data_IF_149428844980
#
_entry.id   IF_149428844980
#
_cell.length_a   1.000
_cell.length_b   1.000
_cell.length_c   1.000
_cell.angle_alpha   90.00
_cell.angle_beta   90.00
_cell.angle_gamma   90.00
#
_symmetry.space_group_name_H-M   'P 1'
#
loop_
_entity.id
_entity.type
_entity.pdbx_description
1 polymer ?
#
# COMPACT_ATOMS: atom_id res chain seq x y z
N UNK A 1 -7.91 -79.71 -26.44
CA UNK A 1 -8.08 -80.25 -25.07
C UNK A 1 -8.14 -78.73 -24.41
N UNK A 2 -9.54 -77.51 -23.82
CA UNK A 2 -9.46 -76.21 -23.49
C UNK A 2 -8.89 -76.21 -21.82
N UNK A 3 -8.55 -74.89 -21.58
CA UNK A 3 -8.68 -74.38 -20.61
C UNK A 3 -7.36 -73.41 -20.51
N UNK A 4 -7.23 -72.05 -20.35
CA UNK A 4 -8.39 -70.75 -19.53
C UNK A 4 -7.76 -69.67 -19.81
N UNK A 5 -8.56 -68.41 -19.78
CA UNK A 5 -9.04 -66.91 -19.76
C UNK A 5 -8.01 -66.48 -18.24
N UNK A 6 -7.45 -65.19 -19.19
CA UNK A 6 -7.47 -63.70 -18.29
C UNK A 6 -6.28 -63.26 -19.20
N UNK A 7 -6.32 -61.72 -19.63
CA UNK A 7 -5.29 -60.96 -19.80
C UNK A 7 -4.91 -60.15 -18.63
N UNK A 8 -3.80 -60.64 -18.38
CA UNK A 8 -3.07 -59.36 -17.01
C UNK A 8 -2.88 -58.30 -17.71
N UNK A 9 -3.03 -57.44 -17.79
CA UNK A 9 -2.68 -55.72 -18.12
C UNK A 9 -2.44 -55.10 -16.87
N UNK A 10 -1.23 -54.93 -16.25
CA UNK A 10 -0.74 -54.55 -15.14
C UNK A 10 -1.35 -52.96 -14.77
N UNK A 11 -1.92 -53.16 -13.55
CA UNK A 11 -2.67 -52.03 -12.90
C UNK A 11 -1.59 -50.75 -12.66
N UNK A 12 -2.42 -50.07 -13.39
CA UNK A 12 -1.55 -48.51 -12.60
C UNK A 12 -1.44 -48.44 -11.30
N UNK A 13 -0.22 -48.44 -10.60
CA UNK A 13 -0.46 -48.16 -8.74
C UNK A 13 -1.04 -46.86 -8.43
N UNK A 14 -2.10 -47.15 -7.58
CA UNK A 14 -3.11 -46.06 -6.89
C UNK A 14 -2.69 -45.81 -5.76
N UNK A 15 -1.50 -44.90 -5.60
CA UNK A 15 -0.52 -44.15 -5.00
C UNK A 15 -0.22 -43.18 -5.51
N UNK A 16 -1.02 -42.54 -6.16
CA UNK A 16 -1.55 -40.80 -6.45
C UNK A 16 -2.81 -40.73 -5.71
N UNK A 17 -2.49 -40.57 -4.04
CA UNK A 17 -3.49 -40.42 -3.21
C UNK A 17 -2.82 -39.72 -2.53
N UNK A 18 -3.23 -37.94 -2.65
CA UNK A 18 -3.09 -37.17 -1.83
C UNK A 18 -2.26 -35.85 -2.44
N UNK A 19 -1.33 -35.91 -3.67
CA UNK A 19 -1.50 -34.33 -4.24
C UNK A 19 -3.01 -33.60 -4.57
N UNK A 20 -3.38 -33.31 -3.73
CA UNK A 20 -5.21 -32.89 -3.51
C UNK A 20 -4.83 -31.21 -4.47
N UNK A 21 -4.98 -31.19 -5.65
CA UNK A 21 -5.19 -30.83 -6.97
C UNK A 21 -5.62 -29.08 -6.00
N UNK A 22 -5.09 -28.28 -5.47
CA UNK A 22 -5.49 -27.03 -5.17
C UNK A 22 -6.37 -26.29 -6.29
N UNK A 23 -6.58 -26.75 -7.66
CA UNK A 23 -7.56 -26.56 -8.72
C UNK A 23 -9.13 -26.33 -8.09
N UNK A 24 -9.31 -25.10 -8.24
CA UNK A 24 -10.32 -24.39 -7.59
C UNK A 24 -11.48 -25.99 -7.98
N UNK A 25 -12.37 -26.39 -6.96
CA UNK A 25 -13.52 -27.84 -8.01
C UNK A 25 -14.04 -27.41 -8.33
N UNK A 26 -14.73 -25.48 -8.93
CA UNK A 26 -15.61 -25.57 -9.50
C UNK A 26 -14.84 -24.00 -10.16
N UNK A 27 -15.31 -23.76 -11.47
CA UNK A 27 -15.36 -22.78 -12.00
C UNK A 27 -15.93 -21.45 -11.33
N UNK A 28 -17.08 -21.23 -10.67
CA UNK A 28 -17.81 -20.56 -9.51
C UNK A 28 -16.44 -20.11 -8.80
N UNK A 29 -15.41 -20.98 -7.82
CA UNK A 29 -15.16 -20.65 -6.85
C UNK A 29 -13.65 -20.01 -7.60
N UNK A 30 -13.10 -20.34 -9.08
CA UNK A 30 -12.14 -19.44 -9.89
C UNK A 30 -12.54 -18.58 -9.49
N UNK A 31 -13.63 -18.04 -10.36
CA UNK A 31 -14.24 -16.60 -10.75
C UNK A 31 -14.46 -15.64 -9.70
N UNK A 32 -15.10 -16.64 -8.34
CA UNK A 32 -15.18 -15.53 -6.92
C UNK A 32 -13.43 -15.29 -6.31
N UNK A 33 -12.67 -16.48 -6.41
CA UNK A 33 -11.63 -15.72 -5.90
C UNK A 33 -10.80 -14.56 -6.86
N UNK A 34 -10.66 -14.83 -8.08
CA UNK A 34 -10.58 -13.79 -8.60
C UNK A 34 -10.56 -12.64 -8.66
N UNK A 35 -12.16 -12.39 -8.31
CA UNK A 35 -12.70 -11.09 -8.21
C UNK A 35 -12.62 -10.09 -6.70
N UNK A 36 -12.30 -11.50 -5.64
CA UNK A 36 -12.02 -10.76 -4.42
C UNK A 36 -10.02 -10.66 -4.66
N UNK A 37 -9.30 -11.07 -5.54
CA UNK A 37 -7.77 -10.72 -5.59
C UNK A 37 -7.44 -9.21 -6.42
N UNK A 38 -9.07 -9.08 -7.69
CA UNK A 38 -8.39 -7.83 -8.36
C UNK A 38 -9.48 -6.53 -7.25
N UNK A 39 -10.23 -7.15 -6.17
CA UNK A 39 -10.83 -6.03 -5.66
C UNK A 39 -9.81 -5.70 -4.38
N UNK A 40 -9.12 -6.83 -4.27
CA UNK A 40 -7.61 -6.32 -2.83
C UNK A 40 -6.79 -5.48 -3.80
N UNK A 41 -6.56 -5.55 -5.07
CA UNK A 41 -5.46 -5.50 -5.98
C UNK A 41 -5.75 -3.70 -5.55
N UNK A 42 -7.27 -3.52 -6.58
CA UNK A 42 -7.37 -2.34 -7.06
C UNK A 42 -7.67 -1.28 -5.18
N UNK A 43 -7.76 -1.78 -4.19
CA UNK A 43 -7.50 -0.95 -2.97
C UNK A 43 -6.36 -0.71 -2.84
N UNK A 44 -5.30 -1.95 -2.93
CA UNK A 44 -3.95 -1.63 -3.07
C UNK A 44 -3.42 -0.04 -3.55
N UNK A 45 -3.87 -0.36 -4.88
CA UNK A 45 -3.03 0.74 -5.69
C UNK A 45 -3.89 2.42 -5.40
N UNK A 46 -5.19 2.36 -5.13
CA UNK A 46 -5.48 3.48 -4.21
C UNK A 46 -5.04 4.01 -3.11
N UNK A 47 -4.97 3.02 -2.29
CA UNK A 47 -4.12 2.92 -0.70
C UNK A 47 -2.50 3.57 -1.52
N UNK A 48 -1.54 3.44 -2.50
CA UNK A 48 -0.40 3.85 -3.13
C UNK A 48 -0.43 4.84 -3.50
N UNK A 49 -1.29 5.43 -4.20
CA UNK A 49 -1.60 6.60 -5.00
C UNK A 49 -1.55 7.74 -3.58
N UNK A 50 -2.73 7.13 -3.10
CA UNK A 50 -2.82 8.03 -1.72
C UNK A 50 -1.21 8.77 -0.64
N UNK A 51 -1.01 7.43 -0.79
CA UNK A 51 0.36 7.64 0.35
C UNK A 51 1.67 8.35 -0.76
N UNK A 52 1.63 7.78 -2.39
CA UNK A 52 2.28 9.04 -3.03
C UNK A 52 1.78 10.47 -2.77
N UNK A 53 0.28 10.86 -2.93
CA UNK A 53 -0.12 11.99 -2.97
C UNK A 53 0.82 12.63 -0.93
N UNK A 54 0.19 11.92 -0.46
CA UNK A 54 0.93 12.34 0.99
C UNK A 54 2.35 12.99 1.51
N UNK A 55 3.29 12.06 0.64
CA UNK A 55 4.28 12.27 0.66
C UNK A 55 5.09 13.36 -0.04
N UNK A 56 4.21 13.82 -1.29
CA UNK A 56 4.83 14.63 -2.12
C UNK A 56 4.23 16.01 -1.46
N UNK A 57 3.13 16.10 -0.65
CA UNK A 57 2.33 17.04 0.17
C UNK A 57 3.70 17.23 1.24
N UNK A 58 3.89 16.58 1.82
CA UNK A 58 4.69 16.61 3.00
C UNK A 58 6.19 16.76 2.69
N UNK A 59 6.67 16.53 1.66
CA UNK A 59 8.11 16.89 1.18
C UNK A 59 7.77 18.77 0.95
N UNK A 60 6.56 18.61 0.32
CA UNK A 60 6.73 20.11 0.02
C UNK A 60 6.23 21.30 1.33
N UNK A 61 6.06 20.84 1.75
CA UNK A 61 5.48 21.69 3.30
C UNK A 61 6.47 21.35 4.09
N UNK A 62 7.58 20.61 4.46
CA UNK A 62 9.11 20.42 4.87
C UNK A 62 9.55 21.57 4.05
N UNK A 63 9.74 21.60 2.69
CA UNK A 63 10.36 22.32 1.87
C UNK A 63 10.01 23.87 2.39
N UNK A 64 8.57 24.44 2.49
CA UNK A 64 8.37 25.40 2.96
C UNK A 64 8.68 25.92 4.49
N UNK A 65 7.94 25.25 4.91
CA UNK A 65 8.56 25.56 6.44
C UNK A 65 10.38 25.84 6.28
N UNK A 66 10.75 24.84 6.12
CA UNK A 66 12.42 25.90 6.05
C UNK A 66 12.53 26.63 5.17
N UNK A 67 11.99 27.21 3.78
CA UNK A 67 11.99 28.98 3.61
C UNK A 67 11.68 29.78 4.67
N UNK A 68 10.80 29.31 5.23
CA UNK A 68 10.68 30.67 6.25
C UNK A 68 11.77 31.02 7.43
N UNK A 69 12.78 29.83 7.56
CA UNK A 69 13.52 30.10 8.39
C UNK A 69 14.45 31.55 8.55
N UNK A 70 14.95 31.51 7.10
CA UNK A 70 15.80 32.95 6.57
C UNK A 70 15.11 33.98 6.70
N UNK A 71 13.94 34.27 6.37
CA UNK A 71 13.42 35.25 6.32
C UNK A 71 13.21 35.85 7.87
N UNK A 72 12.83 34.51 9.07
CA UNK A 72 12.71 35.05 10.29
C UNK A 72 13.67 35.36 10.76
N UNK A 73 15.44 34.28 10.28
CA UNK A 73 16.38 35.19 10.81
C UNK A 73 17.06 36.49 10.33
N UNK A 74 16.28 37.19 8.75
CA UNK A 74 16.95 38.13 8.81
C UNK A 74 15.60 39.01 9.47
N UNK A 75 14.87 39.04 9.77
CA UNK A 75 13.33 39.65 10.19
C UNK A 75 13.90 39.99 12.23
N UNK A 76 15.06 39.02 12.59
CA UNK A 76 15.34 38.81 13.79
C UNK A 76 16.72 39.83 13.86
N UNK A 77 17.28 39.96 12.67
CA UNK A 77 17.88 40.70 12.99
C UNK A 77 17.86 42.16 13.13
N UNK A 78 16.32 42.65 12.51
CA UNK A 78 16.36 44.07 12.90
C UNK A 78 15.45 44.15 13.89
N UNK A 79 14.39 42.68 14.51
CA UNK A 79 13.49 43.20 15.96
C UNK A 79 13.79 42.03 16.64
N UNK A 80 15.19 41.64 17.09
CA UNK A 80 15.18 41.01 17.98
C UNK A 80 14.15 40.25 19.52
N UNK A 81 13.35 41.55 19.87
CA UNK A 81 12.56 41.22 20.79
C UNK A 81 11.32 40.64 20.34
N UNK A 82 11.17 40.67 18.74
CA UNK A 82 10.32 40.15 17.79
C UNK A 82 10.24 38.15 17.98
N UNK A 83 11.35 37.55 18.54
CA UNK A 83 11.58 36.28 17.42
C UNK A 83 10.68 35.19 18.30
N UNK A 84 9.82 35.40 19.36
CA UNK A 84 8.66 34.66 19.57
C UNK A 84 7.51 34.68 18.50
N UNK A 85 7.15 35.72 18.10
CA UNK A 85 6.00 35.56 17.40
C UNK A 85 6.71 35.30 15.57
N UNK A 86 7.72 35.33 15.18
CA UNK A 86 8.65 34.45 13.73
C UNK A 86 8.01 32.91 13.99
N UNK A 87 8.63 32.33 15.82
CA UNK A 87 8.39 31.19 15.92
C UNK A 87 7.17 30.73 15.88
N UNK A 88 6.64 31.41 16.95
CA UNK A 88 4.96 31.43 16.34
C UNK A 88 4.34 31.05 15.11
N UNK A 89 5.03 32.06 13.76
CA UNK A 89 4.26 31.82 12.72
C UNK A 89 4.72 31.05 12.24
N UNK A 90 6.06 30.33 12.07
CA UNK A 90 6.28 29.29 11.49
C UNK A 90 5.76 27.84 12.09
N UNK A 91 5.51 28.10 13.32
CA UNK A 91 4.93 26.72 13.83
C UNK A 91 3.14 26.87 13.40
N UNK A 92 2.46 27.47 13.10
CA UNK A 92 1.60 27.57 13.44
C UNK A 92 1.09 27.41 11.57
N UNK A 93 1.88 27.66 10.74
CA UNK A 93 2.15 26.87 9.79
C UNK A 93 2.02 25.63 9.46
N UNK A 94 3.92 25.16 10.30
CA UNK A 94 3.90 23.73 9.94
C UNK A 94 2.41 22.98 10.72
N UNK A 95 1.41 23.27 11.42
CA UNK A 95 0.88 22.46 11.92
C UNK A 95 -0.20 22.69 11.48
N UNK A 96 -0.81 23.48 10.69
CA UNK A 96 -2.09 23.63 10.14
C UNK A 96 -1.83 22.95 8.52
N UNK A 97 -0.55 22.98 7.97
CA UNK A 97 -0.60 22.31 6.89
C UNK A 97 0.19 20.76 7.35
N UNK A 98 0.19 19.85 8.03
CA UNK A 98 0.28 18.73 8.63
C UNK A 98 -1.31 18.68 8.69
N UNK A 99 -2.50 19.54 9.19
CA UNK A 99 -3.43 18.98 9.62
C UNK A 99 -4.18 18.55 8.15
N UNK A 100 -4.37 19.57 7.11
CA UNK A 100 -4.45 20.03 5.91
C UNK A 100 -4.25 18.33 5.05
N UNK A 101 -2.71 17.98 5.03
CA UNK A 101 -2.39 16.71 4.28
C UNK A 101 -3.20 15.70 5.35
N UNK A 102 -3.65 15.71 6.80
CA UNK A 102 -3.73 14.55 7.75
C UNK A 102 -5.13 14.07 6.66
N UNK A 103 -6.61 15.30 6.45
CA UNK A 103 -7.67 16.03 5.96
C UNK A 103 -7.52 15.10 4.37
N UNK A 104 -6.44 15.16 4.10
CA UNK A 104 -6.77 14.46 2.27
C UNK A 104 -7.45 13.62 1.85
#
# INVERSE_FOLDING_TARGET
MSTGLIPQTPEPDSYATGLASFVPSSRAVARATRQRTDAVLGRAEVTHARDQVHAVLAAGALNNTAALVGPAEQAHQIAPASDPYYQAIIRAYALSTAQDIAEF
#
